data_IF_366170362264
#
_entry.id   IF_366170362264
#
_cell.length_a   1.000
_cell.length_b   1.000
_cell.length_c   1.000
_cell.angle_alpha   90.00
_cell.angle_beta   90.00
_cell.angle_gamma   90.00
#
_symmetry.space_group_name_H-M   'P 1'
#
loop_
_entity.id
_entity.type
_entity.pdbx_description
1 polymer ?
#
# COMPACT_ATOMS: atom_id res chain seq x y z
N UNK A 1 8.13 7.49 -19.17
CA UNK A 1 6.87 6.67 -18.18
C UNK A 1 6.02 5.97 -18.90
N UNK A 2 5.61 4.92 -18.94
CA UNK A 2 4.87 4.73 -19.96
C UNK A 2 3.10 4.60 -19.22
N UNK A 3 2.07 4.45 -19.71
CA UNK A 3 0.76 4.32 -19.30
C UNK A 3 0.28 2.99 -18.51
N UNK A 4 1.44 1.97 -19.24
CA UNK A 4 0.63 0.62 -18.44
C UNK A 4 1.22 0.24 -17.04
N UNK A 5 2.83 1.88 -16.93
CA UNK A 5 2.89 1.46 -15.03
C UNK A 5 2.27 2.02 -14.44
N UNK A 6 1.57 3.03 -14.58
CA UNK A 6 0.45 3.95 -13.73
C UNK A 6 -0.69 2.80 -13.94
N UNK A 7 -1.22 2.04 -14.81
CA UNK A 7 -2.22 1.13 -15.13
C UNK A 7 -2.09 -0.18 -13.83
N UNK A 8 -0.76 -0.13 -13.83
CA UNK A 8 -0.55 -1.68 -12.66
C UNK A 8 -0.51 -1.08 -11.29
N UNK A 9 -0.13 -0.05 -11.04
CA UNK A 9 -0.54 0.75 -10.07
C UNK A 9 -1.56 1.02 -9.40
N UNK A 10 -2.54 1.69 -10.30
CA UNK A 10 -3.97 1.85 -10.34
C UNK A 10 -4.26 0.25 -9.55
N UNK A 11 -4.20 -0.51 -10.34
CA UNK A 11 -5.11 -2.19 -10.00
C UNK A 11 -4.39 -2.32 -9.17
N UNK A 12 -3.04 -2.37 -8.13
CA UNK A 12 -2.44 -2.71 -6.86
C UNK A 12 -3.15 -1.78 -5.53
N UNK A 13 -2.96 -0.09 -6.44
CA UNK A 13 -4.07 0.49 -4.98
C UNK A 13 -5.27 0.03 -5.04
N UNK A 14 -5.82 -0.54 -6.16
CA UNK A 14 -7.58 -0.54 -5.74
C UNK A 14 -7.36 -1.88 -4.98
N UNK A 15 -6.71 -3.00 -5.38
CA UNK A 15 -6.73 -4.22 -4.46
C UNK A 15 -6.05 -3.19 -2.85
N UNK A 16 -5.38 -2.76 -3.05
CA UNK A 16 -5.25 -2.33 -1.44
C UNK A 16 -6.69 -1.62 -0.58
N UNK A 17 -7.50 -0.66 -1.38
CA UNK A 17 -8.70 -0.43 -1.48
C UNK A 17 -9.92 -1.42 -0.81
N UNK A 18 -9.65 -2.51 -1.97
CA UNK A 18 -10.82 -3.71 -1.99
C UNK A 18 -10.36 -4.35 -0.15
N UNK A 19 -9.06 -4.69 -0.09
CA UNK A 19 -8.71 -5.00 1.62
C UNK A 19 -9.40 -4.09 2.74
N UNK A 20 -9.30 -3.12 2.57
CA UNK A 20 -9.31 -1.92 3.60
C UNK A 20 -10.90 -1.80 3.85
N UNK A 21 -11.73 -1.62 2.66
CA UNK A 21 -13.03 -1.67 2.70
C UNK A 21 -14.00 -2.63 3.75
N UNK A 22 -13.25 -4.08 3.13
CA UNK A 22 -13.29 -5.49 4.18
C UNK A 22 -13.37 -5.05 5.82
N UNK A 23 -12.73 -4.36 5.70
CA UNK A 23 -12.03 -3.95 7.79
C UNK A 23 -12.82 -3.28 8.20
N UNK A 24 -13.39 -2.39 7.20
CA UNK A 24 -14.99 -1.36 7.80
C UNK A 24 -13.80 0.18 9.07
N UNK A 25 -13.16 0.13 9.43
CA UNK A 25 -12.47 0.30 10.04
C UNK A 25 -11.44 1.92 9.99
N UNK A 26 -11.15 1.90 8.79
CA UNK A 26 -10.34 2.57 8.08
C UNK A 26 -10.85 4.24 6.96
N UNK A 27 -12.29 4.55 7.19
CA UNK A 27 -12.69 5.54 6.68
C UNK A 27 -12.22 6.26 5.79
N UNK A 28 -10.93 7.24 6.91
CA UNK A 28 -10.20 7.89 6.48
C UNK A 28 -8.78 7.69 5.20
N UNK A 29 -8.38 6.55 5.37
CA UNK A 29 -7.42 5.70 4.23
C UNK A 29 -8.21 5.45 3.03
N UNK A 30 -9.46 4.95 3.68
CA UNK A 30 -10.43 4.35 2.38
C UNK A 30 -10.46 5.84 1.41
N UNK A 31 -11.24 6.81 1.89
CA UNK A 31 -11.39 8.17 1.41
C UNK A 31 -10.42 8.51 0.40
N UNK A 32 -8.88 8.67 1.56
CA UNK A 32 -7.76 9.17 0.66
C UNK A 32 -7.26 8.17 -0.30
N UNK A 33 -7.32 7.06 -0.27
CA UNK A 33 -6.78 5.87 -1.62
C UNK A 33 -7.99 6.33 -2.75
N UNK A 34 -9.75 6.40 -2.61
CA UNK A 34 -10.57 6.46 -3.38
C UNK A 34 -10.25 8.03 -4.36
N UNK A 35 -9.71 9.06 -3.44
CA UNK A 35 -9.38 10.29 -3.80
C UNK A 35 -8.04 10.45 -4.67
N UNK A 36 -7.33 9.68 -4.67
CA UNK A 36 -5.82 9.32 -5.72
C UNK A 36 -6.50 8.59 -6.38
N UNK A 37 -7.42 7.52 -6.38
CA UNK A 37 -7.76 6.71 -7.29
C UNK A 37 -8.66 7.59 -8.75
N UNK A 38 -9.02 8.56 -8.16
CA UNK A 38 -9.99 9.22 -9.20
C UNK A 38 -9.37 10.35 -9.60
N UNK A 39 -8.05 11.13 -9.46
CA UNK A 39 -7.14 11.70 -9.50
C UNK A 39 -6.67 11.97 -10.89
N UNK A 40 -5.66 12.59 -11.40
CA UNK A 40 -4.85 12.69 -12.44
C UNK A 40 -3.51 11.41 -12.16
N UNK A 41 -3.04 10.95 -13.51
CA UNK A 41 -1.84 10.24 -12.88
C UNK A 41 -0.53 11.00 -12.61
N UNK A 42 -0.61 12.28 -12.49
CA UNK A 42 0.63 12.77 -11.86
C UNK A 42 0.11 13.33 -10.08
N UNK A 43 -1.17 13.21 -9.97
CA UNK A 43 -1.68 13.31 -8.55
C UNK A 43 -1.57 12.42 -8.37
N UNK A 44 -1.94 11.11 -8.66
CA UNK A 44 -1.46 9.56 -8.16
C UNK A 44 -0.13 9.36 -8.20
N UNK A 45 0.80 9.72 -8.91
CA UNK A 45 2.26 9.52 -8.69
C UNK A 45 2.36 10.25 -7.76
N UNK A 46 2.24 11.38 -7.52
CA UNK A 46 2.58 12.16 -5.83
C UNK A 46 1.90 11.24 -4.51
N UNK A 47 0.95 11.19 -4.68
CA UNK A 47 0.03 10.31 -3.54
C UNK A 47 0.84 8.70 -3.43
N UNK A 48 1.35 8.53 -4.57
CA UNK A 48 2.14 6.74 -4.22
C UNK A 48 3.46 7.03 -3.79
N UNK A 49 3.85 8.46 -3.55
CA UNK A 49 5.54 9.14 -3.33
C UNK A 49 5.31 9.38 -1.67
N UNK A 50 4.13 10.13 -1.81
CA UNK A 50 3.37 10.49 -0.14
C UNK A 50 3.58 9.92 0.89
N UNK A 51 5.05 9.96 2.05
CA UNK A 51 4.54 10.29 3.34
C UNK A 51 3.20 9.51 3.84
N UNK A 52 2.20 9.80 3.52
CA UNK A 52 0.79 9.56 3.81
C UNK A 52 0.76 8.33 3.73
N UNK A 53 1.27 7.51 2.33
CA UNK A 53 0.73 6.31 2.30
C UNK A 53 2.36 5.47 2.53
N UNK A 54 3.51 6.17 2.76
CA UNK A 54 4.50 5.03 3.48
C UNK A 54 5.29 5.57 4.73
N UNK A 55 4.88 6.40 5.25
CA UNK A 55 5.93 7.67 5.94
C UNK A 55 5.87 6.96 7.46
N UNK A 56 6.24 6.60 8.36
CA UNK A 56 6.10 6.56 9.80
C UNK A 56 5.19 5.95 10.69
N UNK A 57 4.78 6.50 11.92
CA UNK A 57 3.94 6.05 12.74
C UNK A 57 2.42 6.99 11.66
N UNK A 58 1.19 6.35 11.86
CA UNK A 58 0.43 6.57 11.34
C UNK A 58 0.14 7.22 10.05
N UNK A 59 0.54 6.51 9.19
CA UNK A 59 0.83 5.95 7.38
C UNK A 59 -0.18 5.07 7.25
N UNK A 60 -0.72 5.34 6.10
CA UNK A 60 -1.84 3.78 5.81
C UNK A 60 -0.72 3.06 5.90
N UNK A 61 0.16 2.62 5.23
CA UNK A 61 0.94 1.59 5.44
C UNK A 61 1.02 0.93 6.75
N UNK A 62 1.41 1.61 7.84
CA UNK A 62 1.48 1.68 9.71
C UNK A 62 0.43 1.09 9.96
N UNK A 63 -0.53 1.82 9.65
CA UNK A 63 -2.17 1.93 10.78
C UNK A 63 -2.93 0.71 9.78
N UNK A 64 -2.52 0.45 8.03
CA UNK A 64 -3.87 -0.58 7.77
C UNK A 64 -3.25 -1.95 8.19
N UNK A 65 -4.39 -2.64 8.88
CA UNK A 65 -4.71 -3.73 9.27
C UNK A 65 -4.09 -4.06 10.84
N UNK A 66 -3.72 -2.46 11.55
CA UNK A 66 -2.76 -2.77 13.03
C UNK A 66 -4.18 -3.48 13.74
N UNK A 67 -5.17 -2.84 13.78
CA UNK A 67 -6.36 -3.40 14.63
C UNK A 67 -7.49 -4.78 14.00
N UNK A 68 -6.73 -5.02 12.71
CA UNK A 68 -7.31 -6.26 12.21
C UNK A 68 -7.13 -7.26 12.29
N UNK A 69 -7.82 -8.31 12.30
CA UNK A 69 -7.62 -9.67 12.92
C UNK A 69 -7.53 -10.88 11.59
N UNK A 70 -6.61 -12.09 11.87
CA UNK A 70 -6.80 -13.19 11.08
C UNK A 70 -6.25 -12.62 9.93
N UNK A 71 -7.52 -13.48 8.46
CA UNK A 71 -7.57 -12.96 7.20
C UNK A 71 -7.47 -11.52 6.83
N UNK A 72 -8.25 -10.93 7.44
CA UNK A 72 -8.23 -9.65 6.83
C UNK A 72 -6.62 -8.70 7.19
N UNK A 73 -6.16 -9.35 7.94
CA UNK A 73 -4.58 -8.28 8.03
C UNK A 73 -3.80 -8.98 7.33
N UNK A 74 -3.82 -10.08 6.91
CA UNK A 74 -3.19 -10.92 6.01
C UNK A 74 -3.22 -10.43 4.41
N UNK A 75 -4.77 -10.31 3.94
CA UNK A 75 -5.18 -9.51 2.81
C UNK A 75 -4.29 -8.17 2.67
N UNK A 76 -4.87 -7.16 3.47
CA UNK A 76 -4.32 -6.10 3.73
C UNK A 76 -2.94 -5.74 3.59
N UNK A 77 -1.52 -6.77 4.48
CA UNK A 77 -0.37 -6.55 4.41
C UNK A 77 -0.16 -7.27 2.80
N UNK A 78 -0.60 -8.28 2.67
CA UNK A 78 -0.30 -8.48 0.99
C UNK A 78 -0.68 -7.47 -0.14
N UNK A 79 -1.49 -7.34 -0.09
CA UNK A 79 -2.02 -5.65 -0.76
C UNK A 79 -0.76 -4.70 -0.90
N UNK A 80 -0.63 -4.44 0.49
CA UNK A 80 0.56 -2.97 0.46
C UNK A 80 1.69 -3.45 0.14
N UNK A 81 2.23 -4.90 0.11
CA UNK A 81 3.66 -5.49 0.00
C UNK A 81 3.08 -5.50 -1.73
N UNK A 82 2.65 -6.00 -2.42
CA UNK A 82 2.42 -5.97 -3.85
C UNK A 82 2.08 -4.89 -4.10
N UNK A 83 1.86 -3.78 -3.93
CA UNK A 83 1.59 -2.29 -4.16
C UNK A 83 3.45 -1.26 -4.23
N UNK A 84 4.19 -1.84 -2.95
CA UNK A 84 5.61 -1.62 -2.65
C UNK A 84 6.41 -2.10 -3.77
N UNK A 85 6.44 -3.28 -3.76
CA UNK A 85 6.91 -3.69 -5.26
C UNK A 85 6.63 -3.67 -6.46
N UNK A 86 5.48 -3.53 -6.73
CA UNK A 86 5.17 -2.54 -8.11
C UNK A 86 6.36 -1.23 -8.41
N UNK A 87 5.96 -0.76 -7.15
CA UNK A 87 6.49 0.53 -6.88
C UNK A 87 8.62 0.64 -6.83
N UNK A 88 8.68 -0.07 -6.86
CA UNK A 88 10.24 -0.57 -6.96
C UNK A 88 10.96 -0.84 -8.26
N UNK A 89 9.59 -1.42 -8.95
CA UNK A 89 9.89 -1.95 -10.25
C UNK A 89 9.92 -1.10 -10.94
N UNK A 90 8.75 -0.32 -10.85
CA UNK A 90 8.72 1.33 -11.73
C UNK A 90 9.32 2.49 -11.43
N UNK A 91 10.02 2.06 -10.04
CA UNK A 91 10.85 3.33 -9.42
C UNK A 91 10.39 4.33 -9.04
N UNK A 92 9.06 4.07 -8.70
CA UNK A 92 8.19 5.38 -8.10
C UNK A 92 8.25 5.19 -6.51
N UNK A 93 9.37 5.29 -6.15
CA UNK A 93 9.25 5.63 -4.67
C UNK A 93 9.74 6.96 -3.69
N UNK A 94 9.70 6.66 -2.38
CA UNK A 94 10.05 6.81 -1.72
C UNK A 94 11.33 6.37 -1.04
N UNK A 95 11.94 7.28 0.23
CA UNK A 95 12.86 7.12 1.06
C UNK A 95 12.52 5.76 1.25
N UNK A 96 10.77 5.37 2.48
CA UNK A 96 10.18 5.10 2.99
C UNK A 96 9.59 3.53 2.53
N UNK A 97 9.29 3.30 0.95
CA UNK A 97 8.73 2.64 0.06
C UNK A 97 10.28 1.02 0.41
N UNK A 98 11.10 1.03 -0.06
CA UNK A 98 11.89 0.39 0.35
C UNK A 98 11.83 -0.40 1.46
N UNK A 99 12.18 0.32 2.99
CA UNK A 99 12.05 -0.04 3.85
C UNK A 99 10.64 -0.47 4.44
N UNK A 100 9.41 -0.50 4.13
CA UNK A 100 8.59 -0.91 4.20
C UNK A 100 8.40 -2.12 3.77
N UNK A 101 8.92 -2.77 2.25
CA UNK A 101 8.91 -4.00 1.64
C UNK A 101 9.88 -4.69 2.27
N UNK A 102 11.07 -4.26 2.62
CA UNK A 102 12.36 -5.29 3.06
C UNK A 102 11.93 -6.00 4.40
N UNK A 103 11.32 -4.70 5.36
CA UNK A 103 10.67 -5.10 6.75
C UNK A 103 9.78 -6.20 6.88
N UNK A 104 8.38 -6.11 5.67
CA UNK A 104 7.51 -7.06 5.62
C UNK A 104 8.04 -8.47 5.26
N UNK A 105 9.04 -8.04 4.27
CA UNK A 105 9.63 -9.81 3.50
C UNK A 105 10.25 -10.56 4.91
N UNK A 106 11.37 -9.61 5.86
CA UNK A 106 11.70 -10.59 7.02
C UNK A 106 11.06 -10.85 7.90
N UNK A 107 9.30 -10.28 8.27
CA UNK A 107 9.09 -11.15 8.83
C UNK A 107 7.89 -12.20 8.74
N UNK A 108 7.76 -11.94 6.93
CA UNK A 108 7.05 -13.01 6.44
C UNK A 108 8.01 -14.88 6.64
N UNK A 109 9.31 -14.62 6.56
CA UNK A 109 9.97 -15.31 6.49
C UNK A 109 10.74 -15.58 7.80
N UNK A 110 10.29 -14.77 9.02
CA UNK A 110 10.70 -15.56 10.52
C UNK A 110 9.35 -16.45 10.85
N UNK A 111 7.92 -15.79 10.44
CA UNK A 111 6.50 -16.79 10.51
C UNK A 111 6.63 -18.13 9.72
N UNK A 112 7.64 -18.19 8.72
CA UNK A 112 7.27 -19.52 7.79
C UNK A 112 8.05 -20.47 8.15
N UNK A 113 9.22 -20.43 9.45
CA UNK A 113 9.84 -21.21 10.17
C UNK A 113 9.41 -21.27 11.22
N UNK A 114 8.25 -20.99 12.09
CA UNK A 114 7.27 -21.16 13.18
C UNK A 114 6.48 -21.76 12.61
#
# INVERSE_FOLDING_TARGET
>A
MGDLEVVKLREKLRSLLKALKRYQHHDYSIRIIEEALSSSDDELLVFLKSNLLWGGSGSIADQAGFDASGKVRKEIELAIRELGLEQLETGIVNERTEFWVSSKKKYLETRRND
#
